data_IF_213683913884
#
_entry.id   IF_213683913884
#
_cell.length_a   1.000
_cell.length_b   1.000
_cell.length_c   1.000
_cell.angle_alpha   90.00
_cell.angle_beta   90.00
_cell.angle_gamma   90.00
#
_symmetry.space_group_name_H-M   'P 1'
#
loop_
_entity.id
_entity.type
_entity.pdbx_description
1 polymer ?
#
# COMPACT_ATOMS: atom_id res chain seq x y z
N UNK A 1 12.97 -28.32 4.05
CA UNK A 1 12.81 -27.44 3.19
C UNK A 1 13.81 -26.42 3.19
N UNK A 2 13.90 -25.78 2.00
CA UNK A 2 14.82 -24.58 1.79
C UNK A 2 14.75 -23.61 1.43
N UNK A 3 15.52 -22.40 1.37
CA UNK A 3 14.80 -20.73 0.90
C UNK A 3 14.92 -20.71 -0.03
N UNK A 4 14.11 -20.38 -1.44
CA UNK A 4 14.86 -19.94 -2.68
C UNK A 4 14.11 -18.64 -2.83
N UNK A 5 15.14 -18.01 -3.85
CA UNK A 5 15.12 -16.64 -3.70
C UNK A 5 15.51 -16.26 -5.62
N UNK A 6 14.59 -15.87 -5.78
CA UNK A 6 14.13 -15.27 -7.43
C UNK A 6 13.71 -13.48 -7.47
N UNK A 7 14.90 -12.98 -8.06
CA UNK A 7 14.78 -11.28 -7.82
C UNK A 7 15.12 -10.76 -9.73
N UNK A 8 13.80 -10.18 -9.54
CA UNK A 8 13.86 -9.08 -10.87
C UNK A 8 13.96 -7.54 -10.73
N UNK A 9 15.30 -7.36 -11.35
CA UNK A 9 15.40 -6.16 -11.35
C UNK A 9 14.62 -5.66 -12.06
N UNK A 10 14.47 -4.19 -11.19
CA UNK A 10 13.57 -3.12 -11.50
C UNK A 10 12.42 -3.40 -11.94
N UNK A 11 11.82 -4.21 -11.51
CA UNK A 11 10.30 -4.68 -11.74
C UNK A 11 9.60 -4.28 -10.73
N UNK A 12 9.16 -2.84 -10.15
CA UNK A 12 7.91 -2.41 -9.43
C UNK A 12 7.13 -2.96 -9.20
N UNK A 13 5.87 -3.48 -8.22
CA UNK A 13 4.48 -3.87 -8.15
C UNK A 13 4.25 -3.45 -7.00
N UNK A 14 2.88 -3.37 -7.04
CA UNK A 14 1.95 -2.27 -6.09
C UNK A 14 1.77 -3.81 -5.17
N UNK A 15 1.55 -3.34 -3.95
CA UNK A 15 0.73 -4.44 -2.94
C UNK A 15 0.00 -4.92 -3.16
N UNK A 16 -0.96 -5.26 -3.49
CA UNK A 16 -2.12 -5.98 -4.22
C UNK A 16 -1.70 -7.13 -5.37
N UNK A 17 -1.05 -6.64 -6.36
CA UNK A 17 -0.17 -7.90 -6.88
C UNK A 17 1.00 -8.51 -6.58
N UNK A 18 1.61 -7.91 -5.48
CA UNK A 18 2.45 -8.74 -4.62
C UNK A 18 1.77 -10.16 -3.89
N UNK A 19 0.55 -9.70 -3.26
CA UNK A 19 -0.32 -10.56 -2.05
C UNK A 19 -0.83 -11.34 -3.26
N UNK A 20 -1.37 -11.10 -4.71
CA UNK A 20 -2.13 -12.38 -5.22
C UNK A 20 -0.46 -13.44 -5.88
N UNK A 21 0.98 -12.81 -6.36
CA UNK A 21 1.35 -13.80 -6.16
C UNK A 21 2.21 -14.97 -5.08
N UNK A 22 2.27 -14.58 -3.94
CA UNK A 22 2.35 -14.86 -2.57
C UNK A 22 1.35 -16.02 -2.89
N UNK A 23 -0.07 -15.80 -2.44
CA UNK A 23 -1.31 -16.82 -2.93
C UNK A 23 -1.00 -17.40 -4.39
N UNK A 24 -0.55 -17.45 -5.25
CA UNK A 24 -0.42 -18.11 -6.45
C UNK A 24 0.66 -19.42 -6.09
N UNK A 25 1.53 -18.82 -5.71
CA UNK A 25 2.90 -19.46 -5.26
C UNK A 25 2.56 -20.51 -4.51
N UNK A 26 1.71 -20.22 -3.12
CA UNK A 26 1.43 -20.73 -2.27
C UNK A 26 0.10 -22.31 -2.28
N UNK A 27 -0.41 -21.55 -3.45
CA UNK A 27 -1.00 -22.88 -4.32
C UNK A 27 -0.42 -23.95 -5.07
N UNK A 28 1.15 -23.89 -4.97
CA UNK A 28 1.85 -24.86 -5.56
C UNK A 28 1.80 -26.34 -4.32
N UNK A 29 1.99 -27.24 -5.05
CA UNK A 29 2.06 -28.43 -4.12
C UNK A 29 3.63 -28.58 -3.63
N UNK A 30 4.25 -28.88 -2.71
CA UNK A 30 5.58 -28.49 -2.07
C UNK A 30 6.16 -27.69 -1.92
N UNK A 31 5.14 -26.49 -2.00
CA UNK A 31 5.53 -24.86 -1.13
C UNK A 31 5.07 -25.08 0.65
N UNK A 32 5.46 -24.81 1.05
CA UNK A 32 5.09 -24.34 2.38
C UNK A 32 4.71 -22.59 2.96
N UNK A 33 5.64 -22.12 2.38
CA UNK A 33 5.43 -20.40 2.33
C UNK A 33 6.03 -19.67 1.29
N UNK A 34 5.22 -18.40 1.12
CA UNK A 34 5.82 -17.88 -0.13
C UNK A 34 5.62 -16.61 0.04
N UNK A 35 6.21 -15.61 -0.34
CA UNK A 35 6.02 -13.99 -0.36
C UNK A 35 6.60 -13.58 -1.20
N UNK A 36 6.26 -12.35 -2.11
CA UNK A 36 6.53 -11.35 -3.14
C UNK A 36 6.71 -9.71 -2.34
N UNK A 37 7.66 -9.55 -1.75
CA UNK A 37 8.08 -8.29 -1.88
C UNK A 37 9.00 -6.78 -2.79
N UNK A 38 8.90 -5.82 -2.68
CA UNK A 38 10.06 -4.74 -3.59
C UNK A 38 11.62 -5.37 -1.81
N UNK A 39 12.51 -4.78 -2.94
CA UNK A 39 14.07 -5.12 -2.12
C UNK A 39 14.57 -4.39 -1.08
N UNK A 40 13.13 -3.19 -1.19
CA UNK A 40 13.73 -2.47 0.23
C UNK A 40 14.41 -2.53 1.65
N UNK A 41 15.46 -2.38 2.40
CA UNK A 41 16.04 -2.71 3.36
C UNK A 41 15.07 -3.31 4.33
N UNK A 42 13.86 -2.28 4.88
CA UNK A 42 13.17 -3.19 5.47
C UNK A 42 12.08 -3.60 4.73
N UNK A 43 11.49 -4.50 3.85
CA UNK A 43 11.22 -5.77 3.45
C UNK A 43 12.34 -6.69 3.86
N UNK A 44 13.69 -6.48 3.08
CA UNK A 44 14.68 -7.62 3.18
C UNK A 44 14.63 -8.21 4.76
N UNK A 45 14.82 -6.99 5.42
CA UNK A 45 14.53 -7.44 7.14
C UNK A 45 13.40 -8.03 7.55
N UNK A 46 12.33 -7.94 7.23
CA UNK A 46 10.99 -9.28 7.15
C UNK A 46 11.39 -10.46 6.34
N UNK A 47 12.02 -10.76 5.12
CA UNK A 47 11.99 -11.70 5.06
C UNK A 47 13.16 -12.67 5.47
N UNK A 48 13.95 -11.93 5.93
CA UNK A 48 14.95 -12.69 7.32
C UNK A 48 14.45 -13.26 8.24
N UNK A 49 13.46 -12.44 8.97
CA UNK A 49 13.03 -12.57 10.00
C UNK A 49 11.68 -13.88 9.90
N UNK A 50 11.12 -13.75 8.65
CA UNK A 50 10.53 -15.09 8.68
C UNK A 50 10.92 -16.18 8.35
N UNK A 51 12.34 -16.19 7.78
CA UNK A 51 12.97 -17.39 7.32
C UNK A 51 13.11 -17.58 5.89
N UNK A 52 12.18 -16.61 5.41
CA UNK A 52 12.62 -16.41 3.49
C UNK A 52 14.00 -16.01 2.84
N UNK A 53 14.42 -15.42 3.22
CA UNK A 53 15.89 -14.79 2.68
C UNK A 53 16.60 -15.75 2.17
N UNK A 54 16.84 -15.61 0.90
CA UNK A 54 18.41 -16.77 0.57
C UNK A 54 19.27 -15.46 -0.09
N UNK A 55 20.15 -15.60 -0.64
CA UNK A 55 21.24 -15.21 -1.01
C UNK A 55 20.88 -14.12 -2.23
N UNK A 56 20.56 -14.67 -3.27
CA UNK A 56 19.54 -13.38 -4.15
C UNK A 56 18.91 -12.94 -3.60
N UNK A 57 17.98 -12.84 -2.95
CA UNK A 57 17.40 -11.82 -2.32
C UNK A 57 17.90 -10.48 -1.49
N UNK A 58 18.89 -11.06 -0.99
CA UNK A 58 19.59 -10.21 0.23
C UNK A 58 20.62 -8.91 -0.96
N UNK A 59 20.93 -9.26 -1.72
CA UNK A 59 21.59 -8.49 -2.92
C UNK A 59 20.34 -8.07 -3.59
N UNK A 60 19.31 -7.63 -3.12
CA UNK A 60 18.18 -6.95 -4.03
C UNK A 60 18.07 -5.72 -3.81
N UNK A 61 18.14 -4.76 -4.62
CA UNK A 61 18.11 -3.30 -4.37
C UNK A 61 16.37 -2.72 -4.30
N UNK A 62 15.97 -1.59 -3.78
CA UNK A 62 14.53 -1.15 -3.58
C UNK A 62 13.83 -1.30 -4.67
N UNK A 63 14.26 -1.02 -6.22
CA UNK A 63 13.37 -0.79 -6.81
C UNK A 63 13.50 -2.28 -7.59
N UNK A 64 13.81 -4.22 -6.83
CA UNK A 64 14.00 -4.98 -7.32
C UNK A 64 12.75 -5.57 -6.67
N UNK A 65 12.11 -6.47 -7.38
CA UNK A 65 10.86 -7.55 -6.44
C UNK A 65 11.95 -8.43 -6.48
N UNK A 66 11.59 -9.21 -5.46
CA UNK A 66 12.32 -10.24 -4.75
C UNK A 66 10.87 -11.46 -4.49
N UNK A 67 10.97 -12.40 -5.16
CA UNK A 67 10.02 -13.67 -5.11
C UNK A 67 11.05 -14.65 -3.77
N UNK A 68 10.44 -14.92 -3.15
CA UNK A 68 11.01 -16.13 -1.86
C UNK A 68 9.89 -17.33 -1.71
N UNK A 69 9.96 -18.18 -1.87
CA UNK A 69 9.84 -19.24 -1.34
C UNK A 69 10.29 -20.62 -0.51
N UNK A 70 9.90 -20.92 0.08
CA UNK A 70 10.01 -22.44 1.34
C UNK A 70 9.60 -23.20 0.73
N UNK A 71 10.03 -24.59 0.08
CA UNK A 71 9.94 -25.11 -0.72
C UNK A 71 10.98 -27.02 -0.22
N UNK A 72 9.88 -28.23 -0.62
CA UNK A 72 10.61 -29.23 -0.24
C UNK A 72 11.91 -29.26 -1.24
N UNK A 73 11.44 -28.79 -2.46
CA UNK A 73 13.30 -29.29 -3.43
C UNK A 73 12.95 -27.96 -4.53
N UNK A 74 13.81 -28.34 -5.33
CA UNK A 74 14.13 -27.12 -6.44
C UNK A 74 12.79 -26.99 -7.25
N UNK A 75 12.45 -28.10 -7.59
CA UNK A 75 11.37 -28.65 -8.42
C UNK A 75 10.37 -27.72 -7.86
N UNK A 76 10.00 -28.07 -6.63
CA UNK A 76 8.49 -27.29 -6.21
C UNK A 76 8.62 -25.51 -6.27
N UNK A 77 10.22 -25.17 -5.78
CA UNK A 77 10.48 -23.79 -5.85
C UNK A 77 10.31 -23.17 -7.50
N UNK A 78 11.19 -23.60 -8.24
CA UNK A 78 10.40 -23.11 -9.61
C UNK A 78 9.27 -23.52 -10.42
N UNK A 79 8.44 -24.21 -9.69
CA UNK A 79 7.13 -24.54 -10.30
C UNK A 79 5.95 -23.41 -9.51
N UNK A 80 6.38 -22.55 -8.31
CA UNK A 80 6.02 -21.54 -7.40
C UNK A 80 6.44 -20.32 -8.62
N UNK A 81 8.15 -20.28 -8.86
CA UNK A 81 8.22 -18.96 -9.40
C UNK A 81 7.49 -19.25 -10.79
N UNK A 82 7.08 -20.00 -11.88
CA UNK A 82 6.38 -19.91 -12.72
C UNK A 82 4.99 -19.89 -12.39
N UNK A 83 4.45 -20.35 -11.45
CA UNK A 83 2.83 -19.67 -11.32
C UNK A 83 2.87 -17.82 -10.99
N UNK A 84 4.01 -17.62 -10.28
CA UNK A 84 4.21 -16.40 -9.71
C UNK A 84 4.28 -15.41 -11.41
N UNK A 85 5.46 -15.98 -12.30
CA UNK A 85 5.59 -15.23 -13.53
C UNK A 85 4.01 -15.32 -14.19
N UNK A 86 3.43 -16.70 -13.88
CA UNK A 86 1.98 -16.77 -14.79
C UNK A 86 0.95 -15.53 -14.31
N UNK A 87 1.06 -15.31 -12.68
CA UNK A 87 0.03 -14.50 -12.69
C UNK A 87 0.48 -12.76 -12.75
N UNK A 88 1.85 -12.74 -13.29
CA UNK A 88 2.40 -11.78 -12.85
C UNK A 88 1.81 -10.84 -14.64
N UNK A 89 1.69 -12.14 -15.66
CA UNK A 89 1.32 -12.40 -16.68
C UNK A 89 -0.24 -12.09 -16.95
N UNK A 90 -1.35 -12.54 -15.82
CA UNK A 90 -2.18 -12.48 -15.82
C UNK A 90 -3.21 -11.22 -16.02
N UNK A 91 -3.32 -10.44 -16.77
CA UNK A 91 -4.30 -9.40 -16.86
C UNK A 91 -5.13 -9.36 -15.97
N UNK A 92 -5.45 -8.67 -14.92
CA UNK A 92 -6.76 -8.30 -13.93
C UNK A 92 -8.14 -8.33 -14.47
N UNK A 93 -8.77 -9.07 -14.26
CA UNK A 93 -10.55 -9.07 -15.21
C UNK A 93 -10.90 -7.70 -15.11
N UNK A 94 -11.29 -6.81 -16.05
CA UNK A 94 -11.63 -5.63 -16.89
C UNK A 94 -12.85 -5.29 -15.86
N UNK A 95 -12.39 -4.13 -15.01
CA UNK A 95 -13.86 -3.67 -14.62
C UNK A 95 -14.74 -3.14 -15.65
N UNK A 96 -15.64 -3.51 -15.59
CA UNK A 96 -17.19 -3.21 -16.82
C UNK A 96 -17.30 -1.83 -16.60
N UNK A 97 -17.26 -1.31 -17.80
CA UNK A 97 -17.56 0.41 -17.35
C UNK A 97 -16.52 1.51 -17.24
N UNK A 98 -15.28 0.83 -16.66
CA UNK A 98 -14.19 2.01 -16.98
C UNK A 98 -13.99 2.79 -18.11
N UNK A 99 -14.44 3.73 -17.95
CA UNK A 99 -14.41 5.32 -18.66
C UNK A 99 -12.19 5.05 -18.81
N UNK A 100 -12.00 5.98 -19.50
CA UNK A 100 -10.67 6.19 -19.67
C UNK A 100 -10.14 6.72 -18.34
N UNK A 101 -9.42 6.16 -18.13
CA UNK A 101 -8.56 6.46 -16.92
C UNK A 101 -7.60 7.55 -16.66
N UNK A 102 -7.68 8.93 -16.32
CA UNK A 102 -7.19 9.84 -16.28
C UNK A 102 -5.84 9.68 -16.05
N UNK A 103 -4.38 9.86 -17.01
CA UNK A 103 -3.26 10.01 -16.90
C UNK A 103 -2.55 11.16 -15.67
N UNK A 104 -3.48 11.82 -15.72
CA UNK A 104 -2.72 12.74 -15.04
C UNK A 104 -3.67 13.54 -13.92
N UNK A 105 -3.08 14.20 -12.91
CA UNK A 105 -4.28 14.90 -12.13
C UNK A 105 -4.84 15.96 -12.99
N UNK A 106 -4.35 16.96 -13.91
CA UNK A 106 -5.20 17.92 -14.27
C UNK A 106 -6.36 16.98 -15.17
N UNK A 107 -6.24 16.10 -15.45
CA UNK A 107 -6.77 15.36 -16.38
C UNK A 107 -8.01 14.92 -15.68
N UNK A 108 -7.83 14.26 -14.51
CA UNK A 108 -8.62 13.89 -13.28
C UNK A 108 -9.51 14.93 -13.11
N UNK A 109 -8.92 16.29 -12.53
CA UNK A 109 -9.80 17.08 -12.09
C UNK A 109 -10.94 18.08 -13.20
N UNK A 110 -10.44 17.74 -14.73
CA UNK A 110 -11.04 18.26 -15.39
C UNK A 110 -12.26 17.19 -15.16
N UNK A 111 -11.99 15.79 -15.80
CA UNK A 111 -12.85 14.66 -15.65
C UNK A 111 -13.97 14.69 -14.37
N UNK A 112 -13.46 15.40 -13.00
CA UNK A 112 -14.35 15.33 -11.67
C UNK A 112 -14.18 16.64 -10.95
N UNK A 113 -14.56 17.83 -11.32
CA UNK A 113 -14.19 19.12 -11.20
C UNK A 113 -14.54 19.54 -9.84
N UNK A 114 -15.20 18.69 -9.24
CA UNK A 114 -15.79 18.89 -7.85
C UNK A 114 -15.28 17.95 -6.84
N UNK A 115 -14.10 17.40 -7.39
CA UNK A 115 -12.85 16.35 -6.15
C UNK A 115 -12.04 17.37 -5.27
N UNK A 116 -12.22 17.17 -4.04
CA UNK A 116 -11.57 17.86 -2.92
C UNK A 116 -10.29 16.81 -2.24
N UNK A 117 -10.20 15.62 -2.55
CA UNK A 117 -9.52 14.89 -1.93
C UNK A 117 -8.69 13.91 -2.99
N UNK A 118 -7.53 14.02 -2.77
CA UNK A 118 -6.45 13.07 -3.54
C UNK A 118 -5.80 11.90 -2.79
N UNK A 119 -6.27 10.64 -2.93
CA UNK A 119 -5.35 9.09 -2.05
C UNK A 119 -4.23 8.88 -3.21
N UNK A 120 -2.85 9.23 -2.28
CA UNK A 120 -1.93 9.01 -3.05
C UNK A 120 -1.01 7.95 -2.84
N UNK A 121 -0.97 6.67 -3.39
CA UNK A 121 -0.43 5.15 -3.17
C UNK A 121 0.74 4.56 -4.29
N UNK A 122 1.50 5.63 -5.00
CA UNK A 122 2.73 5.47 -5.40
C UNK A 122 3.91 5.09 -4.89
N UNK A 123 4.83 4.79 -5.43
CA UNK A 123 6.15 4.68 -4.40
C UNK A 123 6.66 5.63 -3.71
N UNK A 124 7.35 5.72 -2.72
CA UNK A 124 8.15 6.54 -1.50
C UNK A 124 8.69 7.77 -2.50
N UNK A 125 9.46 7.46 -2.99
CA UNK A 125 10.32 8.06 -4.04
C UNK A 125 9.35 9.33 -5.15
N UNK A 126 8.20 8.94 -5.16
CA UNK A 126 7.67 9.76 -5.85
C UNK A 126 6.62 10.03 -5.22
N UNK A 127 6.31 9.84 -4.18
CA UNK A 127 4.45 9.96 -3.19
C UNK A 127 5.06 11.61 -3.29
N UNK A 128 6.25 12.48 -2.69
CA UNK A 128 6.23 13.53 -2.16
C UNK A 128 6.28 14.67 -3.42
N UNK A 129 6.20 14.26 -4.73
CA UNK A 129 6.23 15.13 -5.67
C UNK A 129 4.79 15.27 -6.12
N UNK A 130 4.04 14.05 -6.16
CA UNK A 130 2.16 13.90 -6.40
C UNK A 130 1.92 15.20 -5.46
N UNK A 131 2.16 14.58 -3.83
CA UNK A 131 1.38 15.14 -3.03
C UNK A 131 1.59 17.03 -3.02
N UNK A 132 2.59 17.14 -3.18
CA UNK A 132 3.12 18.64 -3.46
C UNK A 132 2.45 19.23 -4.47
N UNK A 133 1.65 18.69 -5.89
CA UNK A 133 1.57 18.86 -7.17
C UNK A 133 -0.32 18.97 -6.57
N UNK A 134 -0.47 18.08 -5.57
CA UNK A 134 -2.23 17.87 -4.99
C UNK A 134 -2.33 19.06 -4.21
N UNK A 135 -1.61 18.97 -3.24
CA UNK A 135 -1.49 20.73 -2.71
C UNK A 135 -1.20 21.83 -3.63
N UNK A 136 -0.62 21.81 -4.39
CA UNK A 136 -0.68 23.47 -5.46
C UNK A 136 -1.90 23.51 -5.90
N UNK A 137 -2.55 22.34 -6.00
CA UNK A 137 -3.88 22.29 -6.90
C UNK A 137 -5.10 22.48 -5.75
N UNK A 138 -4.84 22.63 -4.87
CA UNK A 138 -5.97 23.09 -3.51
C UNK A 138 -6.66 21.61 -2.99
N UNK A 139 -6.05 20.75 -3.57
CA UNK A 139 -6.71 19.19 -2.78
C UNK A 139 -6.07 19.16 -1.23
N UNK A 140 -7.21 18.54 -0.18
CA UNK A 140 -6.91 17.42 0.67
C UNK A 140 -6.15 16.44 -0.16
N UNK A 141 -4.89 15.77 0.76
CA UNK A 141 -4.17 14.43 0.51
C UNK A 141 -3.96 13.53 1.49
N UNK A 142 -4.72 12.80 1.31
CA UNK A 142 -4.36 11.18 1.64
C UNK A 142 -2.96 10.71 1.49
N UNK A 143 -1.60 10.40 1.63
CA UNK A 143 -0.26 9.89 1.45
C UNK A 143 -0.42 8.72 2.46
N UNK A 144 -0.86 7.48 1.57
CA UNK A 144 -0.88 6.43 1.93
C UNK A 144 0.72 5.77 1.95
N UNK A 145 1.17 6.23 1.03
CA UNK A 145 2.94 5.76 0.47
C UNK A 145 3.65 6.32 1.64
N UNK A 146 4.59 5.31 2.01
CA UNK A 146 5.87 5.29 2.85
C UNK A 146 6.73 5.21 2.19
N UNK A 147 8.22 5.56 2.79
CA UNK A 147 8.91 5.51 2.61
C UNK A 147 9.37 6.90 1.73
N UNK A 148 9.25 8.33 2.59
CA UNK A 148 9.28 9.57 2.20
C UNK A 148 10.06 10.51 3.10
N UNK A 149 11.26 10.98 2.62
CA UNK A 149 11.81 11.59 3.76
C UNK A 149 11.27 12.65 4.56
N UNK A 150 11.94 12.51 5.70
CA UNK A 150 11.12 13.80 6.72
C UNK A 150 11.01 15.09 6.84
N UNK A 151 11.97 15.45 6.03
CA UNK A 151 12.37 16.21 5.95
C UNK A 151 11.13 16.98 4.39
N UNK A 152 10.76 15.84 3.47
CA UNK A 152 9.53 16.26 2.54
C UNK A 152 8.37 16.52 3.40
N UNK A 153 7.88 15.18 4.36
CA UNK A 153 6.86 15.29 5.30
C UNK A 153 6.65 17.16 5.93
N UNK A 154 7.65 17.42 6.77
CA UNK A 154 7.47 18.67 7.22
C UNK A 154 7.50 19.75 5.95
N UNK A 155 8.00 19.79 4.76
CA UNK A 155 7.68 20.81 4.01
C UNK A 155 6.02 20.67 3.70
N UNK A 156 5.17 19.27 3.33
CA UNK A 156 4.06 19.05 2.76
C UNK A 156 3.54 19.56 3.86
N UNK A 157 3.56 19.34 5.57
CA UNK A 157 2.67 19.18 6.23
C UNK A 157 2.60 21.08 6.24
N UNK A 158 3.46 21.72 6.38
CA UNK A 158 3.90 23.01 6.35
C UNK A 158 3.16 23.89 4.93
N UNK A 159 3.16 23.84 3.90
CA UNK A 159 2.65 23.96 2.98
C UNK A 159 1.03 23.55 3.12
N UNK A 160 0.15 22.51 3.34
CA UNK A 160 -1.46 22.38 3.38
C UNK A 160 -1.62 22.82 4.51
N UNK A 161 -1.38 23.14 5.62
CA UNK A 161 -1.39 24.03 6.68
C UNK A 161 -1.44 25.78 6.25
N UNK A 162 -0.68 26.04 5.27
CA UNK A 162 -0.36 27.11 4.77
C UNK A 162 -1.85 27.63 3.62
N UNK A 163 -1.92 26.60 3.09
CA UNK A 163 -3.53 26.36 2.15
C UNK A 163 -4.80 25.65 2.62
N UNK A 164 -4.57 25.59 4.25
CA UNK A 164 -6.26 25.75 4.81
C UNK A 164 -6.35 24.18 3.83
N UNK A 165 -5.27 23.50 3.79
CA UNK A 165 -6.01 21.38 3.58
C UNK A 165 -5.08 20.59 4.63
N UNK A 166 -5.80 19.43 4.98
CA UNK A 166 -5.28 18.18 5.20
C UNK A 166 -4.40 17.97 4.65
N UNK A 167 -3.30 17.25 5.31
CA UNK A 167 -2.56 16.49 4.88
C UNK A 167 -2.23 14.99 5.62
N UNK A 168 -3.02 13.90 5.22
CA UNK A 168 -3.56 12.82 5.96
C UNK A 168 -2.02 11.88 5.81
N UNK A 169 -0.48 11.74 6.28
CA UNK A 169 0.36 10.95 6.61
C UNK A 169 1.88 11.90 6.38
N UNK A 170 2.74 11.28 5.64
CA UNK A 170 2.92 9.83 4.77
C UNK A 170 2.57 8.76 5.73
N UNK A 171 2.64 7.70 5.01
CA UNK A 171 2.54 6.16 6.06
C UNK A 171 0.86 6.15 6.76
N UNK A 172 -0.10 6.98 6.08
CA UNK A 172 -1.56 6.82 6.30
C UNK A 172 -2.01 5.90 5.91
N UNK A 173 -2.24 4.59 6.48
CA UNK A 173 -2.77 3.42 6.17
C UNK A 173 -3.88 3.04 5.87
N UNK A 174 -4.96 3.95 7.35
CA UNK A 174 -6.06 4.41 7.47
C UNK A 174 -6.44 5.37 7.73
N UNK A 175 -7.99 5.22 6.89
CA UNK A 175 -8.87 6.85 7.41
C UNK A 175 -10.46 6.60 6.52
N UNK A 176 -11.53 7.28 7.51
CA UNK A 176 -12.76 6.67 7.13
C UNK A 176 -13.18 8.32 7.27
N UNK A 177 -13.40 8.95 6.16
CA UNK A 177 -13.91 10.17 6.01
C UNK A 177 -15.59 10.42 5.74
N UNK A 178 -15.90 10.75 6.04
CA UNK A 178 -17.66 10.88 6.21
C UNK A 178 -18.26 9.64 6.22
N UNK A 179 -18.00 8.57 6.29
CA UNK A 179 -17.87 7.39 6.54
C UNK A 179 -17.60 6.60 5.13
N UNK A 180 -16.71 7.25 3.86
CA UNK A 180 -15.87 7.16 2.95
C UNK A 180 -14.66 6.15 3.62
N UNK A 181 -14.50 4.93 2.89
CA UNK A 181 -13.41 4.41 3.40
C UNK A 181 -12.29 4.32 2.83
N UNK A 182 -11.14 5.28 3.42
CA UNK A 182 -9.65 5.02 2.69
C UNK A 182 -8.87 4.35 3.46
N UNK A 183 -7.53 4.10 2.08
CA UNK A 183 -6.87 2.79 2.17
C UNK A 183 -7.50 1.64 3.08
N UNK A 184 -6.92 1.23 4.38
CA UNK A 184 -7.47 -0.32 4.97
C UNK A 184 -8.48 0.09 6.16
N UNK A 185 -9.67 0.15 5.91
CA UNK A 185 -11.06 0.63 6.49
C UNK A 185 -11.60 -0.84 6.88
N UNK A 186 -12.45 -0.63 7.52
CA UNK A 186 -13.54 -1.60 8.39
C UNK A 186 -15.10 -0.80 7.88
N UNK A 187 -15.74 -1.46 7.95
CA UNK A 187 -17.04 -1.02 7.55
C UNK A 187 -17.98 -0.86 8.90
N UNK A 188 -18.08 0.16 9.56
CA UNK A 188 -18.43 0.59 10.89
C UNK A 188 -19.70 1.72 10.75
N UNK A 189 -20.32 1.60 11.56
CA UNK A 189 -22.15 2.30 11.46
C UNK A 189 -21.10 4.10 12.20
N UNK A 190 -22.58 4.89 11.22
CA UNK A 190 -22.09 5.91 11.37
C UNK A 190 -22.67 6.19 12.93
N UNK A 191 -21.86 7.40 13.53
CA UNK A 191 -22.24 7.68 14.77
C UNK A 191 -21.69 9.02 15.50
N UNK A 192 -21.37 9.10 16.54
CA UNK A 192 -21.33 10.74 17.33
C UNK A 192 -19.38 10.68 16.89
N UNK A 193 -18.75 9.92 17.40
CA UNK A 193 -17.37 9.66 17.67
C UNK A 193 -16.56 9.64 17.01
N UNK A 194 -15.40 11.20 16.71
CA UNK A 194 -14.50 11.25 15.94
C UNK A 194 -13.53 10.77 16.95
N UNK A 195 -12.38 10.46 15.62
CA UNK A 195 -10.97 9.75 15.97
C UNK A 195 -10.19 10.56 15.38
N UNK A 196 -8.66 10.35 15.93
CA UNK A 196 -7.90 10.63 15.08
C UNK A 196 -6.62 9.74 16.06
N UNK A 197 -5.86 9.24 14.93
CA UNK A 197 -4.78 8.31 15.62
C UNK A 197 -3.69 8.17 14.57
N UNK A 198 -2.60 8.15 14.98
CA UNK A 198 -0.81 7.99 14.06
C UNK A 198 -0.40 6.06 14.02
N UNK A 199 -1.23 5.31 13.88
CA UNK A 199 -1.72 4.53 14.00
C UNK A 199 -3.04 3.78 13.36
N UNK A 200 -2.63 3.18 11.83
CA UNK A 200 -3.57 2.41 11.22
C UNK A 200 -4.51 1.08 11.96
N UNK A 201 -3.59 0.05 11.66
CA UNK A 201 -4.22 -0.93 12.74
C UNK A 201 -5.09 -0.57 13.71
N UNK A 202 -4.26 0.35 14.87
CA UNK A 202 -4.96 1.01 15.96
C UNK A 202 -6.33 1.72 15.67
N UNK A 203 -6.35 2.40 14.71
CA UNK A 203 -7.39 3.11 14.67
C UNK A 203 -8.66 2.04 13.92
N UNK A 204 -8.19 0.96 13.24
CA UNK A 204 -8.79 0.31 12.68
C UNK A 204 -9.38 -0.79 14.24
N UNK A 205 -8.76 -1.01 15.06
CA UNK A 205 -9.06 -2.11 16.23
C UNK A 205 -10.70 -0.44 17.26
N UNK A 206 -10.21 0.21 17.38
CA UNK A 206 -11.18 1.69 18.10
C UNK A 206 -12.15 1.34 17.37
N UNK A 207 -12.28 1.23 16.26
CA UNK A 207 -13.39 1.84 15.13
C UNK A 207 -14.34 0.27 15.41
N UNK A 208 -13.34 -0.45 15.56
CA UNK A 208 -14.20 -2.10 15.98
C UNK A 208 -14.57 -2.17 17.13
N UNK A 209 -13.88 -1.89 17.90
CA UNK A 209 -13.96 -1.89 19.49
C UNK A 209 -15.81 -1.07 19.64
N UNK A 210 -15.80 0.46 19.24
CA UNK A 210 -16.48 1.29 19.39
C UNK A 210 -18.37 0.49 18.57
N UNK A 211 -18.28 0.13 17.38
CA UNK A 211 -18.66 -0.66 16.60
C UNK A 211 -19.69 -2.18 17.59
N UNK A 212 -18.74 -2.95 18.20
CA UNK A 212 -19.33 -4.10 19.12
C UNK A 212 -19.52 -3.16 20.41
N UNK A 213 -19.39 -2.21 20.41
CA UNK A 213 -20.33 -1.53 21.71
C UNK A 213 -21.49 -0.99 21.60
N UNK A 214 -22.06 -0.57 20.50
CA UNK A 214 -23.39 -0.50 19.67
C UNK A 214 -23.27 1.18 19.60
N UNK A 215 -22.12 1.72 19.36
CA UNK A 215 -21.93 3.52 19.00
C UNK A 215 -20.95 3.04 17.44
N UNK A 216 -21.09 4.36 16.54
CA UNK A 216 -20.60 4.62 15.61
C UNK A 216 -19.88 5.85 15.63
N UNK A 217 -18.29 5.93 14.72
CA UNK A 217 -17.99 6.78 13.97
C UNK A 217 -18.33 7.77 13.50
N UNK A 218 -17.94 9.35 13.58
CA UNK A 218 -18.25 10.12 12.34
C UNK A 218 -17.54 10.20 11.77
N UNK A 219 -15.90 10.17 12.06
CA UNK A 219 -14.67 10.48 11.67
C UNK A 219 -13.75 9.70 12.06
N UNK A 220 -13.20 8.74 11.13
CA UNK A 220 -11.51 8.30 11.82
C UNK A 220 -10.68 8.90 10.78
N UNK A 221 -9.53 9.56 11.27
CA UNK A 221 -8.61 10.46 10.66
C UNK A 221 -6.70 9.71 11.07
N UNK A 222 -6.72 8.93 10.01
CA UNK A 222 -5.42 8.49 10.07
C UNK A 222 -4.02 9.79 9.89
N UNK A 223 -3.12 10.11 10.92
CA UNK A 223 -2.01 11.51 10.81
C UNK A 223 -1.17 11.10 10.20
N UNK A 224 -0.39 9.58 9.80
CA UNK A 224 0.85 9.53 9.36
C UNK A 224 1.07 8.62 10.94
N UNK A 225 2.38 7.78 10.52
CA UNK A 225 3.09 6.66 11.91
C UNK A 225 4.23 7.86 12.49
N UNK A 226 4.33 8.98 12.06
CA UNK A 226 5.24 9.90 12.42
C UNK A 226 5.22 11.48 12.95
#
# INVERSE_FOLDING_TARGET
>A
MAAFNFVRASFYRDSVTLMRLAGAMEAVAGVARAAAMMGTPANRALLEQAGLLAKDGAAAGPADLVIAVVAEDAAAAEAARAAAEHALLARPPAVRGAEATPRTLEGALRALPGANLVLISVPGAYAGAEALRALRAGLHVMLFSDNVPVATEVELKRLARERGRFLLGPDCGTAILDGVPLGFANVVPRGRIGLAAASGTGLQEVTCAIARLGEGVSQAIGVGGR
#
